data_IF_278726488230
#
_entry.id   IF_278726488230
#
_cell.length_a   1.000
_cell.length_b   1.000
_cell.length_c   1.000
_cell.angle_alpha   90.00
_cell.angle_beta   90.00
_cell.angle_gamma   90.00
#
_symmetry.space_group_name_H-M   'P 1'
#
loop_
_entity.id
_entity.type
_entity.pdbx_description
1 polymer ?
#
# COMPACT_ATOMS: atom_id res chain seq x y z
N UNK A 1 22.65 72.24 27.57
CA UNK A 1 22.82 71.03 28.56
C UNK A 1 21.70 70.34 27.53
N UNK A 2 21.90 69.86 26.26
CA UNK A 2 20.42 69.51 25.75
C UNK A 2 21.67 68.54 24.35
N UNK A 3 23.19 68.01 24.81
CA UNK A 3 23.32 67.43 23.95
C UNK A 3 23.22 65.83 24.41
N UNK A 4 23.13 65.85 25.55
CA UNK A 4 23.23 64.50 26.01
C UNK A 4 21.84 63.63 26.61
N UNK A 5 20.64 64.22 25.35
CA UNK A 5 19.44 63.61 25.15
C UNK A 5 18.71 63.13 24.40
N UNK A 6 19.96 63.14 23.13
CA UNK A 6 19.83 62.52 21.75
C UNK A 6 20.37 60.98 21.81
N UNK A 7 21.25 61.27 22.32
CA UNK A 7 21.94 59.76 22.18
C UNK A 7 21.53 58.14 23.26
N UNK A 8 20.41 58.93 24.22
CA UNK A 8 19.18 58.17 24.90
C UNK A 8 18.06 57.82 24.49
N UNK A 9 17.99 58.53 23.84
CA UNK A 9 16.62 58.34 22.90
C UNK A 9 16.41 57.18 21.05
N UNK A 10 17.87 57.51 20.98
CA UNK A 10 18.61 56.77 19.82
C UNK A 10 18.59 55.26 20.04
N UNK A 11 19.48 54.92 21.71
CA UNK A 11 19.51 53.69 22.11
C UNK A 11 17.94 53.01 22.44
N UNK A 12 17.14 53.59 22.74
CA UNK A 12 16.04 53.28 23.39
C UNK A 12 15.26 52.61 21.88
N UNK A 13 15.22 53.69 21.17
CA UNK A 13 14.66 53.18 19.68
C UNK A 13 15.21 51.90 19.33
N UNK A 14 16.67 51.39 19.31
CA UNK A 14 17.67 50.50 18.66
C UNK A 14 17.20 48.99 19.72
N UNK A 15 16.51 49.08 20.70
CA UNK A 15 16.13 47.82 21.81
C UNK A 15 14.86 47.54 21.29
N UNK A 16 14.07 48.21 21.48
CA UNK A 16 12.19 47.79 20.51
C UNK A 16 12.39 47.32 19.62
N UNK A 17 13.36 47.51 18.23
CA UNK A 17 13.58 46.49 17.38
C UNK A 17 13.78 45.16 17.51
N UNK A 18 14.68 44.28 17.86
CA UNK A 18 14.88 43.25 18.94
C UNK A 18 13.58 42.08 19.23
N UNK A 19 12.54 42.81 19.66
CA UNK A 19 11.80 41.62 20.07
C UNK A 19 10.50 41.63 19.10
N UNK A 20 11.33 40.76 18.16
CA UNK A 20 10.69 39.82 17.15
C UNK A 20 10.47 38.62 17.47
N UNK A 21 10.15 38.34 18.65
CA UNK A 21 9.93 36.84 19.15
C UNK A 21 9.03 36.09 18.31
N UNK A 22 9.81 35.36 16.94
CA UNK A 22 8.59 34.18 16.08
C UNK A 22 7.98 33.53 16.73
N UNK A 23 6.88 33.66 17.24
CA UNK A 23 5.81 32.85 17.95
C UNK A 23 5.66 30.99 16.63
N UNK A 24 6.78 30.75 16.69
CA UNK A 24 6.62 29.73 16.24
C UNK A 24 5.41 28.89 16.95
N UNK A 25 4.63 28.48 16.24
CA UNK A 25 3.14 27.45 16.38
C UNK A 25 3.99 26.35 16.48
N UNK A 26 3.59 25.19 17.60
CA UNK A 26 3.54 24.02 17.72
C UNK A 26 3.25 23.16 16.53
N UNK A 27 3.91 22.56 15.85
CA UNK A 27 3.40 21.68 14.41
C UNK A 27 2.80 20.56 15.86
N UNK A 28 1.29 20.22 14.70
CA UNK A 28 0.93 18.88 15.66
C UNK A 28 1.55 17.88 14.70
N UNK A 29 1.12 16.77 15.47
CA UNK A 29 1.87 15.56 15.05
C UNK A 29 0.34 14.53 14.81
N UNK A 30 -0.02 13.91 14.02
CA UNK A 30 -1.02 13.31 13.37
C UNK A 30 -0.93 11.84 13.37
N UNK A 31 -1.74 10.83 13.28
CA UNK A 31 -1.88 9.32 12.87
C UNK A 31 -2.87 9.01 12.58
N UNK A 32 -3.20 8.01 11.96
CA UNK A 32 -4.71 7.59 11.15
C UNK A 32 -4.89 6.85 12.12
N UNK A 33 -6.29 7.35 12.67
CA UNK A 33 -7.54 6.31 13.60
C UNK A 33 -7.73 5.42 13.18
N UNK A 34 -7.78 4.35 13.94
CA UNK A 34 -8.23 3.16 12.62
C UNK A 34 -9.93 2.71 13.22
N UNK A 35 -10.17 3.97 13.89
CA UNK A 35 -11.32 4.04 14.98
C UNK A 35 -11.48 2.70 15.95
N UNK A 36 -12.42 2.65 16.56
CA UNK A 36 -12.15 1.20 17.33
C UNK A 36 -13.06 0.08 16.89
N UNK A 37 -12.31 -0.62 15.98
CA UNK A 37 -12.76 -1.18 15.60
C UNK A 37 -13.68 -3.55 16.26
N UNK A 38 -13.20 -2.55 17.44
CA UNK A 38 -12.93 -4.13 18.51
C UNK A 38 -12.47 -5.40 18.08
N UNK A 39 -12.13 -6.59 18.83
CA UNK A 39 -11.49 -7.56 18.24
C UNK A 39 -12.26 -8.72 17.44
N UNK A 40 -11.89 -9.60 16.36
CA UNK A 40 -12.99 -10.83 16.33
C UNK A 40 -13.12 -11.53 17.08
N UNK A 41 -14.17 -11.81 17.37
CA UNK A 41 -14.39 -12.91 18.49
C UNK A 41 -14.16 -14.46 18.36
N UNK A 42 -13.66 -14.69 17.05
CA UNK A 42 -13.16 -16.03 16.31
C UNK A 42 -12.21 -16.23 16.37
N UNK A 43 -11.36 -16.95 16.68
CA UNK A 43 -9.85 -17.55 16.76
C UNK A 43 -9.63 -18.24 15.68
N UNK A 44 -10.55 -18.38 14.98
CA UNK A 44 -11.10 -19.21 13.13
C UNK A 44 -11.05 -18.02 12.12
N UNK A 45 -12.01 -18.64 11.32
CA UNK A 45 -12.25 -17.71 10.21
C UNK A 45 -11.64 -17.56 9.20
N UNK A 46 -11.88 -16.76 8.16
CA UNK A 46 -11.42 -16.64 6.94
C UNK A 46 -9.75 -16.31 6.79
N UNK A 47 -8.81 -16.90 6.59
CA UNK A 47 -7.26 -16.47 6.62
C UNK A 47 -7.44 -15.54 5.30
N UNK A 48 -6.78 -14.50 5.57
CA UNK A 48 -6.31 -13.40 4.44
C UNK A 48 -4.79 -13.23 4.72
N UNK A 49 -4.27 -12.75 3.65
CA UNK A 49 -3.29 -12.28 3.52
C UNK A 49 -2.85 -11.04 2.52
N UNK A 50 -3.11 -9.85 3.63
CA UNK A 50 -2.80 -8.52 3.38
C UNK A 50 -1.40 -7.87 2.80
N UNK A 51 -1.36 -8.03 1.59
CA UNK A 51 -0.29 -7.20 1.22
C UNK A 51 0.04 -8.31 -0.29
N UNK A 52 1.52 -7.14 -1.15
CA UNK A 52 1.75 -5.88 -0.71
C UNK A 52 0.81 -4.66 -0.55
N UNK A 53 1.11 -4.19 0.27
CA UNK A 53 0.00 -2.48 0.08
C UNK A 53 1.36 -1.72 -0.63
N UNK A 54 1.42 -1.21 -1.90
CA UNK A 54 1.72 -0.23 -2.01
C UNK A 54 0.84 1.18 -1.77
N UNK A 55 1.95 2.45 -1.99
CA UNK A 55 1.39 3.46 -1.67
C UNK A 55 2.21 4.45 -3.03
N UNK A 56 1.29 5.99 -3.25
CA UNK A 56 2.45 6.41 -3.79
C UNK A 56 3.51 7.37 -3.52
N UNK A 57 4.50 7.68 -4.27
CA UNK A 57 6.03 8.11 -3.57
C UNK A 57 5.51 9.39 -2.55
N UNK A 58 4.39 10.19 -3.00
CA UNK A 58 4.31 11.35 -2.19
C UNK A 58 3.61 11.01 -1.02
N UNK A 59 3.08 10.07 -0.70
CA UNK A 59 2.90 9.79 0.73
C UNK A 59 3.70 9.46 1.48
N UNK A 60 4.67 8.79 1.02
CA UNK A 60 6.01 8.25 1.60
C UNK A 60 6.99 8.98 2.54
N UNK A 61 6.25 10.33 2.72
CA UNK A 61 6.97 11.32 3.46
C UNK A 61 6.26 11.78 4.88
N UNK A 62 6.81 12.36 5.50
CA UNK A 62 6.58 13.22 7.37
C UNK A 62 5.53 13.80 7.16
N UNK A 63 5.70 14.94 5.63
CA UNK A 63 4.74 15.94 5.60
C UNK A 63 3.38 15.96 5.68
N UNK A 64 2.65 16.39 6.36
CA UNK A 64 1.07 16.39 5.53
C UNK A 64 0.78 17.03 4.51
N UNK A 65 0.37 16.74 3.18
CA UNK A 65 0.41 17.21 2.10
C UNK A 65 -0.91 17.62 1.87
N UNK A 66 -1.15 18.76 1.39
CA UNK A 66 -2.50 19.33 1.03
C UNK A 66 -2.83 19.61 -0.48
N UNK A 67 -3.81 19.13 -1.15
CA UNK A 67 -3.80 19.30 -2.56
C UNK A 67 -4.61 20.54 -2.36
N UNK A 68 -4.11 20.95 -3.43
CA UNK A 68 -4.42 22.41 -4.60
C UNK A 68 -5.20 22.54 -5.62
N UNK A 69 -6.44 23.71 -5.31
CA UNK A 69 -7.66 23.68 -6.64
C UNK A 69 -6.46 23.38 -8.33
N UNK A 70 -5.51 23.98 -8.10
CA UNK A 70 -4.61 23.80 -9.45
C UNK A 70 -3.98 22.32 -9.46
N UNK A 71 -4.06 21.07 -8.59
CA UNK A 71 -3.53 20.48 -8.54
C UNK A 71 -1.93 20.18 -7.87
N UNK A 72 -1.77 21.34 -7.37
CA UNK A 72 -0.07 20.95 -6.83
C UNK A 72 -0.11 20.59 -5.15
N UNK A 73 0.37 20.23 -4.70
CA UNK A 73 0.94 19.72 -3.65
C UNK A 73 1.76 20.88 -2.69
N UNK A 74 0.65 21.35 -1.37
CA UNK A 74 1.81 22.29 -0.66
C UNK A 74 1.80 21.12 0.94
N UNK A 75 2.60 21.64 1.28
CA UNK A 75 3.18 20.80 3.00
C UNK A 75 2.06 22.04 3.84
N UNK A 76 1.71 21.32 4.79
CA UNK A 76 1.01 21.92 5.93
C UNK A 76 1.83 22.47 6.99
N UNK A 77 1.57 23.45 7.24
CA UNK A 77 2.63 24.72 8.05
C UNK A 77 2.11 24.24 9.59
N UNK A 78 1.14 23.19 9.60
CA UNK A 78 0.36 22.97 10.93
C UNK A 78 0.23 21.54 11.57
N UNK A 79 0.73 20.85 10.57
CA UNK A 79 0.83 19.54 10.63
C UNK A 79 1.68 18.41 9.98
N UNK A 80 2.35 17.33 10.69
CA UNK A 80 2.70 16.53 10.10
C UNK A 80 2.62 15.06 10.59
N UNK A 81 2.76 14.00 10.00
CA UNK A 81 2.69 12.45 10.45
C UNK A 81 3.76 12.33 11.32
N UNK A 82 3.12 11.44 12.56
CA UNK A 82 3.75 11.65 13.73
C UNK A 82 4.50 10.50 13.37
N UNK A 83 4.49 9.73 12.55
CA UNK A 83 5.41 8.31 11.92
C UNK A 83 5.24 7.87 10.50
N UNK A 84 5.27 6.96 9.77
CA UNK A 84 5.41 6.26 8.75
C UNK A 84 3.49 6.10 8.43
N UNK A 85 3.75 7.08 7.29
CA UNK A 85 1.70 6.65 6.78
C UNK A 85 1.62 5.79 6.10
N UNK A 86 2.57 4.51 5.70
CA UNK A 86 2.54 3.33 5.16
C UNK A 86 1.95 2.76 6.24
N UNK A 87 2.63 2.76 7.17
CA UNK A 87 2.84 1.58 8.53
C UNK A 87 1.68 1.72 9.21
N UNK A 88 1.03 3.08 9.04
CA UNK A 88 -0.64 3.65 10.11
C UNK A 88 -1.45 2.51 9.23
N UNK A 89 -1.48 2.85 7.56
CA UNK A 89 -2.46 2.37 6.96
C UNK A 89 -2.58 0.93 7.21
N UNK A 90 -1.60 0.34 6.72
CA UNK A 90 -1.32 -1.19 7.22
C UNK A 90 -1.42 -1.80 8.25
N UNK A 91 -1.66 -0.97 9.61
CA UNK A 91 -2.13 -1.39 10.65
C UNK A 91 -3.81 -1.19 10.81
N UNK A 92 -4.00 -0.09 10.32
CA UNK A 92 -5.05 0.09 9.66
C UNK A 92 -6.20 -0.76 8.76
N UNK A 93 -5.66 -1.46 8.06
CA UNK A 93 -6.29 -2.34 7.22
C UNK A 93 -6.44 -3.14 7.56
N UNK A 94 -5.39 -4.28 8.45
CA UNK A 94 -5.02 -4.91 9.21
C UNK A 94 -6.41 -5.11 10.21
N UNK A 95 -6.49 -4.29 11.04
CA UNK A 95 -7.78 -4.16 12.25
C UNK A 95 -8.80 -4.21 11.49
N UNK A 96 -9.07 -3.46 10.52
CA UNK A 96 -10.48 -2.90 9.96
C UNK A 96 -10.83 -4.52 9.43
N UNK A 97 -10.09 -4.88 8.14
CA UNK A 97 -10.41 -6.47 7.84
C UNK A 97 -10.58 -7.46 9.08
N UNK A 98 -9.85 -7.31 9.93
CA UNK A 98 -9.83 -8.46 10.71
C UNK A 98 -11.28 -8.90 11.69
N UNK A 99 -11.31 -7.39 12.05
CA UNK A 99 -12.87 -7.24 12.59
C UNK A 99 -14.40 -7.13 11.70
N UNK A 100 -14.17 -7.14 10.41
CA UNK A 100 -14.97 -7.06 9.48
C UNK A 100 -15.26 -8.63 9.10
N UNK A 101 -14.50 -8.98 8.82
CA UNK A 101 -14.24 -10.58 8.58
C UNK A 101 -14.12 -11.87 9.74
N UNK A 102 -14.46 -10.89 10.95
CA UNK A 102 -14.43 -11.73 12.22
C UNK A 102 -13.43 -12.84 12.01
N UNK A 103 -11.97 -12.82 11.88
CA UNK A 103 -11.48 -13.43 11.57
C UNK A 103 -9.43 -13.27 12.32
N UNK A 104 -9.28 -13.82 13.15
CA UNK A 104 -7.74 -13.66 13.77
C UNK A 104 -6.53 -13.85 12.61
N UNK A 105 -7.01 -14.30 11.90
CA UNK A 105 -6.11 -15.33 10.85
C UNK A 105 -6.03 -14.38 9.30
N UNK A 106 -5.87 -13.06 9.59
CA UNK A 106 -5.65 -11.83 8.25
C UNK A 106 -4.37 -11.39 9.10
N UNK A 107 -3.41 -11.45 8.28
CA UNK A 107 -1.78 -11.33 8.55
C UNK A 107 -1.10 -10.74 7.31
N UNK A 108 -0.25 -9.39 7.86
CA UNK A 108 0.18 -8.89 6.74
C UNK A 108 1.46 -9.87 5.65
N UNK A 109 1.72 -9.35 4.43
CA UNK A 109 2.77 -9.99 3.70
C UNK A 109 4.04 -9.38 4.14
N UNK A 110 5.04 -9.90 4.32
CA UNK A 110 5.53 -11.46 4.44
C UNK A 110 4.42 -11.75 5.11
N UNK A 111 4.12 -13.29 5.07
CA UNK A 111 3.56 -13.84 6.16
C UNK A 111 4.82 -15.16 6.80
N UNK A 112 4.53 -16.33 7.67
CA UNK A 112 5.17 -17.17 7.96
C UNK A 112 4.97 -18.39 7.32
N UNK A 113 5.69 -19.40 6.74
CA UNK A 113 6.41 -20.41 5.24
C UNK A 113 5.14 -20.65 5.51
N UNK A 114 4.22 -21.29 6.83
CA UNK A 114 3.13 -22.40 7.08
C UNK A 114 1.94 -21.87 7.00
N UNK A 115 1.69 -20.06 6.69
CA UNK A 115 0.51 -19.18 6.20
C UNK A 115 0.32 -19.58 4.84
N UNK A 116 -1.22 -20.61 5.33
CA UNK A 116 -1.88 -20.85 4.19
C UNK A 116 -3.28 -19.96 3.88
N UNK A 117 -3.24 -18.74 2.76
CA UNK A 117 -4.44 -17.57 2.88
C UNK A 117 -5.43 -18.27 2.17
N UNK A 118 -7.02 -18.39 2.53
CA UNK A 118 -7.63 -18.39 1.37
C UNK A 118 -7.72 -17.08 0.44
N UNK A 119 -7.36 -15.87 0.89
CA UNK A 119 -7.03 -15.18 -0.16
C UNK A 119 -6.47 -14.24 0.07
N UNK A 120 -5.26 -13.93 -1.02
CA UNK A 120 -4.71 -12.85 -1.01
C UNK A 120 -5.19 -11.74 -1.51
N UNK A 121 -5.15 -10.85 -0.52
CA UNK A 121 -5.10 -9.13 -0.94
C UNK A 121 -3.89 -8.21 -1.31
N UNK A 122 -4.01 -7.98 -3.06
CA UNK A 122 -2.70 -7.03 -3.29
C UNK A 122 -3.40 -5.69 -3.93
N UNK A 123 -2.91 -5.16 -2.87
CA UNK A 123 -3.52 -3.21 -2.86
C UNK A 123 -2.41 -2.25 -3.32
N UNK A 124 -3.00 -1.75 -4.22
CA UNK A 124 -2.13 -0.15 -4.65
C UNK A 124 -2.99 1.33 -4.17
N UNK A 125 -2.38 1.83 -3.45
CA UNK A 125 -3.63 3.13 -3.16
C UNK A 125 -2.40 4.51 -4.00
N UNK A 126 -3.15 4.46 -4.94
CA UNK A 126 -2.54 5.76 -5.98
C UNK A 126 -2.68 7.11 -5.45
N UNK A 127 -3.38 7.53 -4.64
CA UNK A 127 -4.60 8.77 -4.24
C UNK A 127 -4.80 8.68 -2.38
N UNK A 128 -3.85 9.38 -1.92
CA UNK A 128 -4.86 9.66 -0.21
C UNK A 128 -4.33 10.82 -0.01
N UNK A 129 -5.12 11.59 -0.56
CA UNK A 129 -4.93 13.53 -0.20
C UNK A 129 -6.31 14.14 0.08
N UNK A 130 -6.31 15.30 0.90
CA UNK A 130 -7.52 16.43 0.60
C UNK A 130 -6.55 17.71 0.66
N UNK A 131 -7.09 18.72 0.85
CA UNK A 131 -7.16 20.20 0.45
C UNK A 131 -7.93 21.28 1.56
N UNK A 132 -7.71 22.20 2.43
CA UNK A 132 -8.61 22.85 3.05
C UNK A 132 -9.64 22.55 2.23
N UNK A 133 -9.95 23.28 1.26
CA UNK A 133 -11.07 23.63 0.30
C UNK A 133 -11.46 22.46 -0.55
N UNK A 134 -11.05 21.22 -0.14
CA UNK A 134 -11.65 19.99 -1.13
C UNK A 134 -11.62 19.33 -0.25
N UNK A 135 -12.23 18.00 -0.95
CA UNK A 135 -12.56 16.73 -0.10
C UNK A 135 -11.43 15.98 0.26
N UNK A 136 -11.69 14.72 1.00
CA UNK A 136 -10.31 14.13 1.21
C UNK A 136 -10.64 13.00 0.10
N UNK A 137 -9.75 12.42 -0.89
CA UNK A 137 -9.72 11.52 -1.71
C UNK A 137 -9.21 10.34 -1.70
N UNK A 138 -9.11 9.23 -2.20
CA UNK A 138 -8.96 7.66 -2.17
C UNK A 138 -9.02 6.98 -3.32
N UNK A 139 -8.17 6.84 -4.11
CA UNK A 139 -7.62 6.44 -5.33
C UNK A 139 -7.23 5.19 -5.09
N UNK A 140 -7.87 4.03 -5.52
CA UNK A 140 -7.15 2.72 -4.96
C UNK A 140 -7.31 1.55 -5.74
N UNK A 141 -6.29 0.68 -6.34
CA UNK A 141 -6.71 -0.34 -6.95
C UNK A 141 -6.20 -1.86 -6.34
N UNK A 142 -7.32 -2.71 -6.03
CA UNK A 142 -6.77 -3.92 -5.45
C UNK A 142 -6.99 -5.18 -6.70
N UNK A 143 -6.02 -6.41 -5.90
CA UNK A 143 -6.59 -7.44 -6.73
C UNK A 143 -6.77 -8.40 -6.02
N UNK A 144 -7.45 -9.60 -5.80
CA UNK A 144 -7.72 -10.76 -4.70
C UNK A 144 -7.34 -11.80 -5.54
N UNK A 145 -6.23 -12.42 -5.01
CA UNK A 145 -6.04 -13.81 -5.50
C UNK A 145 -6.27 -14.84 -4.63
N UNK A 146 -7.25 -16.42 -5.17
CA UNK A 146 -7.56 -17.25 -4.69
C UNK A 146 -6.12 -18.57 -3.80
N UNK A 147 -6.21 -19.03 -3.18
CA UNK A 147 -5.16 -20.22 -2.88
C UNK A 147 -4.31 -20.83 -3.99
N UNK A 148 -4.66 -20.85 -5.10
CA UNK A 148 -3.60 -21.26 -6.23
C UNK A 148 -2.94 -19.71 -6.87
N UNK A 149 -2.92 -18.94 -6.23
CA UNK A 149 -2.41 -17.28 -6.47
C UNK A 149 -3.36 -17.16 -8.11
N UNK A 150 -4.44 -17.28 -8.18
CA UNK A 150 -5.16 -16.44 -9.46
C UNK A 150 -5.93 -15.67 -9.03
N UNK A 151 -6.18 -14.93 -9.79
CA UNK A 151 -6.65 -13.52 -9.87
C UNK A 151 -8.15 -14.00 -9.79
N UNK A 152 -9.30 -13.76 -9.16
CA UNK A 152 -10.43 -13.71 -8.96
C UNK A 152 -11.14 -12.77 -8.62
N UNK A 153 -10.76 -11.45 -8.41
CA UNK A 153 -11.13 -9.84 -8.74
C UNK A 153 -10.15 -8.90 -8.84
N UNK A 154 -10.32 -8.25 -9.70
CA UNK A 154 -10.21 -6.80 -9.94
C UNK A 154 -10.64 -5.58 -9.94
N UNK A 155 -10.45 -4.56 -9.25
CA UNK A 155 -11.22 -3.38 -9.18
C UNK A 155 -10.33 -2.28 -8.62
N UNK A 156 -10.70 -1.10 -9.07
CA UNK A 156 -10.47 0.30 -9.29
C UNK A 156 -11.35 1.27 -8.35
N UNK A 157 -10.97 2.00 -7.45
CA UNK A 157 -11.82 2.77 -6.38
C UNK A 157 -11.47 3.98 -6.25
N UNK A 158 -12.66 4.68 -6.30
CA UNK A 158 -13.00 6.36 -6.25
C UNK A 158 -13.39 6.19 -4.85
N UNK A 159 -13.54 6.86 -4.32
CA UNK A 159 -14.22 7.34 -2.52
C UNK A 159 -13.44 8.57 -2.35
N UNK A 160 -14.57 9.42 -2.10
CA UNK A 160 -14.44 10.92 -1.19
C UNK A 160 -15.33 11.04 -0.06
N UNK A 161 -14.32 11.66 0.96
CA UNK A 161 -15.08 12.15 2.08
C UNK A 161 -14.73 14.08 2.09
N UNK A 162 -16.06 15.12 2.30
CA UNK A 162 -16.03 15.89 3.02
C UNK A 162 -15.97 16.22 4.42
N UNK A 163 -15.23 17.42 4.53
CA UNK A 163 -14.32 17.49 5.95
C UNK A 163 -14.02 18.84 6.34
N UNK A 164 -14.25 19.72 7.09
CA UNK A 164 -14.01 21.24 7.58
C UNK A 164 -12.87 22.00 7.12
N UNK A 165 -11.83 21.20 6.78
CA UNK A 165 -10.77 22.08 6.25
C UNK A 165 -9.71 22.09 6.81
N UNK A 166 -9.55 21.69 8.24
CA UNK A 166 -8.57 21.55 9.31
C UNK A 166 -7.54 20.75 8.77
N UNK A 167 -6.22 20.42 9.16
CA UNK A 167 -5.24 19.56 9.06
C UNK A 167 -5.88 18.20 9.79
N UNK A 168 -6.39 18.32 11.12
CA UNK A 168 -7.17 17.17 11.99
C UNK A 168 -8.62 16.30 11.28
N UNK A 169 -9.11 17.57 10.83
CA UNK A 169 -10.09 17.10 10.20
C UNK A 169 -10.15 16.53 8.68
N UNK A 170 -8.86 16.57 8.34
CA UNK A 170 -8.30 16.26 6.47
C UNK A 170 -7.79 15.03 7.04
N UNK A 171 -7.18 14.74 8.01
CA UNK A 171 -6.38 13.01 8.13
C UNK A 171 -7.62 12.28 9.17
N UNK A 172 -8.93 13.28 10.03
CA UNK A 172 -10.43 12.41 10.17
C UNK A 172 -10.86 11.60 8.70
N UNK A 173 -10.79 12.26 7.95
CA UNK A 173 -11.63 12.46 6.98
C UNK A 173 -10.72 11.19 5.85
N UNK A 174 -9.51 10.99 5.74
CA UNK A 174 -8.41 10.56 5.39
C UNK A 174 -8.37 8.53 6.19
N UNK A 175 -8.65 8.65 7.61
CA UNK A 175 -9.06 7.50 8.15
C UNK A 175 -10.53 6.75 7.50
N UNK A 176 -11.25 8.07 7.44
CA UNK A 176 -12.76 7.24 6.68
C UNK A 176 -12.87 6.67 5.88
N UNK A 177 -11.67 7.71 4.90
CA UNK A 177 -11.75 6.92 3.61
C UNK A 177 -11.26 5.20 3.41
N UNK A 178 -10.23 5.02 4.53
CA UNK A 178 -9.46 3.64 4.47
C UNK A 178 -10.62 2.83 4.83
N UNK A 179 -11.33 2.73 6.00
CA UNK A 179 -12.16 2.42 6.65
C UNK A 179 -13.20 1.50 5.83
N UNK A 180 -13.79 2.49 4.81
CA UNK A 180 -14.23 2.50 3.51
C UNK A 180 -13.83 1.50 2.79
N UNK A 181 -12.96 2.00 2.18
CA UNK A 181 -11.92 1.00 1.54
C UNK A 181 -12.08 -0.54 2.21
N UNK A 182 -11.34 -0.99 3.39
CA UNK A 182 -11.34 -2.20 4.30
C UNK A 182 -13.01 -2.86 4.18
N UNK A 183 -13.88 -2.15 4.19
CA UNK A 183 -15.69 -2.50 4.23
C UNK A 183 -15.79 -3.14 2.55
N UNK A 184 -14.88 -2.92 1.22
CA UNK A 184 -15.16 -2.99 0.10
C UNK A 184 -14.44 -4.51 0.03
N UNK A 185 -12.97 -4.16 0.62
CA UNK A 185 -12.37 -5.53 0.38
C UNK A 185 -13.07 -6.41 1.50
N UNK A 186 -13.27 -6.19 2.68
CA UNK A 186 -14.01 -7.80 3.55
C UNK A 186 -15.01 -8.06 2.07
N UNK A 187 -16.36 -7.10 1.63
CA UNK A 187 -17.43 -7.81 1.03
C UNK A 187 -16.67 -8.78 -0.13
N UNK A 188 -15.85 -8.09 -0.57
CA UNK A 188 -15.18 -8.60 -2.02
C UNK A 188 -14.21 -10.19 -1.67
N UNK A 189 -13.97 -10.04 -0.05
CA UNK A 189 -13.27 -11.69 0.11
C UNK A 189 -13.84 -12.73 0.45
N UNK A 190 -15.15 -12.12 1.08
CA UNK A 190 -16.18 -13.14 1.80
C UNK A 190 -16.55 -14.34 0.30
N UNK A 191 -16.94 -14.25 -0.73
CA UNK A 191 -17.37 -14.84 -1.73
C UNK A 191 -15.82 -15.34 -2.25
N UNK A 192 -15.11 -15.27 -2.07
CA UNK A 192 -13.28 -15.97 -2.79
C UNK A 192 -13.16 -16.79 -1.72
N UNK A 193 -13.00 -16.44 -0.40
CA UNK A 193 -12.71 -17.42 0.86
C UNK A 193 -13.89 -18.83 1.19
N UNK A 194 -15.27 -17.92 0.26
CA UNK A 194 -16.14 -19.38 0.60
C UNK A 194 -16.47 -20.41 -0.19
N UNK A 195 -15.43 -20.34 -1.14
CA UNK A 195 -15.49 -21.47 -2.34
C UNK A 195 -14.67 -22.38 -2.26
N UNK A 196 -15.58 -23.86 -2.13
CA UNK A 196 -15.13 -24.72 -1.66
C UNK A 196 -13.80 -25.10 -2.18
N UNK A 197 -12.52 -25.77 -1.95
CA UNK A 197 -11.19 -25.91 -2.18
C UNK A 197 -11.80 -27.61 -2.59
N UNK A 198 -11.47 -27.14 -4.51
CA UNK A 198 -11.36 -28.80 -5.35
C UNK A 198 -9.98 -29.04 -5.49
N UNK A 199 -9.37 -29.72 -4.71
CA UNK A 199 -8.28 -29.91 -5.17
C UNK A 199 -8.15 -30.57 -6.84
N UNK A 200 -7.18 -30.27 -7.04
CA UNK A 200 -6.84 -30.87 -8.48
C UNK A 200 -6.45 -32.46 -8.23
N UNK A 201 -7.66 -32.71 -8.86
CA UNK A 201 -7.66 -34.39 -9.21
C UNK A 201 -6.33 -34.24 -10.30
N UNK A 202 -5.45 -35.25 -10.02
CA UNK A 202 -4.17 -35.27 -10.33
C UNK A 202 -4.95 -35.79 -11.63
N UNK A 203 -4.31 -35.14 -12.75
CA UNK A 203 -4.63 -35.33 -14.53
C UNK A 203 -4.56 -36.19 -14.69
N UNK A 204 -5.04 -37.43 -14.58
CA UNK A 204 -4.72 -38.62 -14.35
C UNK A 204 -3.83 -38.90 -16.13
N UNK A 205 -2.81 -39.05 -15.81
CA UNK A 205 -1.56 -39.50 -16.69
C UNK A 205 -2.23 -40.21 -17.81
N UNK A 206 -2.48 -39.51 -19.24
CA UNK A 206 -2.51 -40.46 -20.60
C UNK A 206 -1.99 -40.83 -20.34
N UNK A 207 -2.86 -42.42 -20.24
CA UNK A 207 -2.42 -43.88 -20.52
C UNK A 207 -1.48 -43.69 -22.29
N UNK A 208 0.01 -44.43 -21.51
CA UNK A 208 0.78 -44.50 -22.81
C UNK A 208 0.02 -45.07 -23.92
N UNK A 209 -0.18 -44.24 -25.17
CA UNK A 209 -0.63 -45.35 -26.52
C UNK A 209 0.31 -46.14 -26.16
N UNK A 210 -0.70 -47.39 -26.65
CA UNK A 210 0.00 -48.61 -27.00
C UNK A 210 1.35 -48.52 -28.03
N UNK A 211 2.27 -48.77 -27.90
CA UNK A 211 3.60 -49.25 -28.60
C UNK A 211 2.97 -49.68 -30.00
N UNK A 212 3.21 -48.75 -30.65
CA UNK A 212 3.12 -49.37 -32.46
C UNK A 212 4.68 -50.50 -32.41
N UNK A 213 4.30 -51.24 -33.06
CA UNK A 213 5.03 -52.73 -33.39
C UNK A 213 6.14 -52.13 -34.46
N UNK A 214 7.06 -52.45 -33.92
CA UNK A 214 8.33 -52.21 -34.78
C UNK A 214 8.17 -52.66 -36.08
N UNK A 215 7.86 -51.52 -37.52
CA UNK A 215 8.02 -51.51 -38.31
C UNK A 215 7.92 -50.58 -39.19
N UNK A 216 9.42 -49.76 -39.45
CA UNK A 216 9.84 -48.51 -40.42
C UNK A 216 10.73 -47.65 -39.24
N UNK A 217 11.87 -48.02 -38.94
CA UNK A 217 13.15 -46.99 -38.54
C UNK A 217 12.94 -46.60 -40.06
N UNK A 218 13.67 -45.28 -39.98
CA UNK A 218 13.74 -44.69 -41.30
C UNK A 218 15.71 -44.91 -40.85
N UNK A 219 16.30 -45.42 -42.11
CA UNK A 219 17.67 -46.10 -41.93
C UNK A 219 18.88 -44.31 -41.96
N UNK A 220 18.93 -43.78 -40.75
CA UNK A 220 19.70 -42.91 -40.81
C UNK A 220 21.14 -42.93 -41.38
N UNK A 221 21.77 -41.91 -42.64
CA UNK A 221 23.02 -42.39 -43.12
C UNK A 221 24.37 -41.98 -42.42
N UNK A 222 24.90 -42.51 -42.19
CA UNK A 222 26.24 -42.04 -41.04
C UNK A 222 27.03 -41.14 -41.99
N UNK A 223 26.81 -40.24 -41.47
CA UNK A 223 27.93 -39.34 -42.22
C UNK A 223 29.24 -39.82 -41.53
N UNK A 224 30.23 -39.35 -42.52
CA UNK A 224 31.50 -39.19 -42.75
C UNK A 224 32.34 -38.74 -41.67
N UNK A 225 33.32 -38.76 -41.34
CA UNK A 225 33.71 -37.43 -40.39
C UNK A 225 34.42 -36.76 -41.25
N UNK A 226 34.67 -35.65 -40.86
CA UNK A 226 35.35 -34.42 -41.76
C UNK A 226 36.51 -34.87 -40.61
N UNK A 227 38.10 -34.82 -42.06
CA UNK A 227 38.95 -34.78 -41.21
C UNK A 227 39.16 -32.83 -41.34
N UNK A 228 39.69 -32.58 -40.37
CA UNK A 228 39.76 -30.93 -40.03
C UNK A 228 41.89 -31.09 -40.09
N UNK A 229 42.35 -31.16 -41.32
CA UNK A 229 43.79 -30.68 -40.42
C UNK A 229 43.95 -29.53 -40.61
N UNK A 230 44.11 -29.04 -39.22
CA UNK A 230 44.40 -27.75 -38.67
C UNK A 230 45.92 -27.88 -39.20
N UNK A 231 46.74 -27.29 -40.05
CA UNK A 231 47.91 -26.76 -39.93
C UNK A 231 47.89 -25.38 -38.74
N UNK A 232 48.80 -25.61 -37.73
CA UNK A 232 49.30 -24.62 -37.33
C UNK A 232 50.54 -23.83 -37.38
N UNK A 233 50.22 -22.39 -38.04
CA UNK A 233 51.06 -21.83 -38.14
C UNK A 233 51.65 -20.70 -36.52
N UNK A 234 52.70 -21.16 -36.74
CA UNK A 234 53.04 -20.35 -35.46
C UNK A 234 54.14 -18.86 -35.88
N UNK A 235 54.02 -18.07 -35.38
CA UNK A 235 54.69 -16.76 -35.26
C UNK A 235 55.07 -16.34 -34.43
#
# INVERSE_FOLDING_TARGET
MNFLRVPCVLLLTGVLGLAGCSVHQPTSLYQLDSGDPGQPKHTGGVAVLLGPVAIADYLQRETLLQRQPDGSLKASTDGRWAGSLSADIDQLLLRQLAWKLDSQRVVMAPAAANFTPDVQVVLSITRLDSGEKQPAVLDAQWRLLDRRGNVRDSKLVHLEEPHAGSSAAQVKAQGILLQRLADKLSVAVKPIASQPYVADVPKKAATPAKTRTDQDKPKIPMASPIRTDLEVFRF
#
